data_IF_245173387270
#
_entry.id   IF_245173387270
#
_cell.length_a   1.000
_cell.length_b   1.000
_cell.length_c   1.000
_cell.angle_alpha   90.00
_cell.angle_beta   90.00
_cell.angle_gamma   90.00
#
_symmetry.space_group_name_H-M   'P 1'
#
loop_
_entity.id
_entity.type
_entity.pdbx_description
1 polymer ?
#
# COMPACT_ATOMS: atom_id res chain seq x y z
N UNK A 1 4.52 11.07 -5.29
CA UNK A 1 4.00 10.34 -4.81
C UNK A 1 4.61 8.53 -5.02
N UNK A 2 5.98 8.84 -5.56
CA UNK A 2 6.60 7.33 -5.52
C UNK A 2 7.56 7.26 -4.10
N UNK A 3 7.96 7.99 -3.79
CA UNK A 3 8.64 8.41 -2.15
C UNK A 3 7.81 8.61 -0.83
N UNK A 4 7.93 9.77 -0.83
CA UNK A 4 7.43 10.32 0.26
C UNK A 4 5.87 10.08 0.64
N UNK A 5 4.95 9.30 -0.41
CA UNK A 5 3.63 8.93 0.17
C UNK A 5 3.96 7.49 1.07
N UNK A 6 4.73 6.46 0.19
CA UNK A 6 5.01 5.21 0.32
C UNK A 6 5.99 5.45 1.79
N UNK A 7 6.79 6.18 2.44
CA UNK A 7 7.35 6.39 3.28
C UNK A 7 6.00 6.82 4.23
N UNK A 8 5.53 7.68 4.45
CA UNK A 8 4.72 8.01 5.51
C UNK A 8 3.11 7.13 5.57
N UNK A 9 2.95 6.33 4.71
CA UNK A 9 1.91 5.19 4.39
C UNK A 9 2.04 4.33 5.89
N UNK A 10 3.61 3.28 4.63
CA UNK A 10 3.87 2.44 5.83
C UNK A 10 4.57 2.30 7.17
N UNK A 11 5.06 4.24 7.47
CA UNK A 11 5.56 4.50 8.54
C UNK A 11 4.10 3.93 9.54
N UNK A 12 3.20 4.76 9.18
CA UNK A 12 1.69 5.04 10.02
C UNK A 12 1.19 3.93 10.06
N UNK A 13 0.63 2.61 8.79
CA UNK A 13 -0.17 1.70 8.83
C UNK A 13 0.84 0.26 9.29
N UNK A 14 2.13 0.06 9.40
CA UNK A 14 2.58 -1.01 9.51
C UNK A 14 3.80 -0.77 10.21
N UNK A 15 4.27 -0.03 10.56
CA UNK A 15 5.26 1.07 12.03
C UNK A 15 4.30 1.09 13.04
N UNK A 16 3.35 1.95 12.69
CA UNK A 16 2.30 1.94 13.85
C UNK A 16 1.20 1.33 14.27
N UNK A 17 0.19 1.26 13.31
CA UNK A 17 -0.74 1.09 13.47
C UNK A 17 -1.09 -0.59 13.61
N UNK A 18 -0.46 -1.53 12.82
CA UNK A 18 -0.29 -2.76 12.80
C UNK A 18 0.56 -3.26 14.13
N UNK A 19 1.42 -2.72 14.58
CA UNK A 19 2.51 -2.92 15.95
C UNK A 19 1.68 -2.89 17.29
N UNK A 20 0.44 -2.15 17.19
CA UNK A 20 -0.34 -1.72 18.00
C UNK A 20 -1.38 -3.16 17.89
N UNK A 21 -1.79 -2.84 17.10
CA UNK A 21 -2.66 -4.71 16.41
C UNK A 21 -2.30 -5.37 16.97
N UNK A 22 -1.23 -5.83 16.44
CA UNK A 22 -0.75 -7.14 17.13
C UNK A 22 -0.19 -7.91 18.40
N UNK A 23 -1.17 -6.42 19.40
CA UNK A 23 -0.52 -7.38 20.63
C UNK A 23 -2.49 -7.18 21.09
N UNK A 24 -2.88 -7.29 20.44
CA UNK A 24 -4.49 -7.11 20.46
C UNK A 24 -4.90 -8.28 20.53
N UNK A 25 -6.10 -8.85 20.55
CA UNK A 25 -6.56 -10.31 19.98
C UNK A 25 -6.98 -10.76 18.26
N UNK A 26 -6.56 -9.33 17.79
CA UNK A 26 -6.47 -9.79 15.66
C UNK A 26 -5.37 -10.15 15.60
N UNK A 27 -3.72 -10.04 16.38
CA UNK A 27 -2.98 -10.60 16.54
C UNK A 27 -2.44 -10.06 15.14
N UNK A 28 -1.38 -10.55 14.62
CA UNK A 28 -0.72 -10.44 13.25
C UNK A 28 -1.66 -10.66 12.00
N UNK A 29 -2.58 -11.56 12.14
CA UNK A 29 -3.26 -12.11 10.88
C UNK A 29 -4.51 -10.59 10.88
N UNK A 30 -5.13 -10.75 11.75
CA UNK A 30 -6.56 -9.48 11.85
C UNK A 30 -5.65 -8.18 11.92
N UNK A 31 -4.74 -8.17 12.69
CA UNK A 31 -3.77 -6.43 11.95
C UNK A 31 -3.38 -6.29 10.64
N UNK A 32 -3.61 -7.10 10.01
CA UNK A 32 -2.81 -7.69 8.31
C UNK A 32 -4.06 -6.73 7.54
N UNK A 33 -5.16 -7.82 7.84
CA UNK A 33 -6.64 -7.82 7.28
C UNK A 33 -7.10 -6.38 7.38
N UNK A 34 -7.13 -5.98 8.51
CA UNK A 34 -8.21 -4.74 9.02
C UNK A 34 -6.77 -3.44 8.38
N UNK A 35 -6.05 -3.30 8.77
CA UNK A 35 -5.40 -2.24 8.08
C UNK A 35 -5.37 -2.28 6.84
N UNK A 36 -5.12 -3.51 6.01
CA UNK A 36 -5.46 -3.63 4.31
C UNK A 36 -6.79 -2.96 4.19
N UNK A 37 -7.74 -3.47 4.72
CA UNK A 37 -9.57 -3.80 4.37
C UNK A 37 -9.12 -1.75 4.19
N UNK A 38 -9.24 -0.99 5.88
CA UNK A 38 -9.01 0.30 5.84
C UNK A 38 -8.45 0.70 4.46
N UNK A 39 -7.23 1.11 3.98
CA UNK A 39 -6.20 1.48 3.43
C UNK A 39 -6.74 0.97 2.04
N UNK A 40 -7.81 0.22 1.52
CA UNK A 40 -8.40 -0.15 0.43
C UNK A 40 -9.33 0.70 0.65
N UNK A 41 -10.37 1.09 2.01
CA UNK A 41 -11.29 1.86 1.37
C UNK A 41 -11.56 3.52 1.67
N UNK A 42 -10.22 3.63 2.45
CA UNK A 42 -9.58 5.08 2.10
C UNK A 42 -9.76 5.80 0.65
N UNK A 43 -8.79 5.01 -0.59
CA UNK A 43 -9.07 4.84 -1.96
C UNK A 43 -9.83 5.11 -2.51
N UNK A 44 -10.80 5.60 -1.59
CA UNK A 44 -12.30 5.61 -2.24
C UNK A 44 -12.24 6.95 -3.96
N UNK A 45 -11.80 7.27 -4.33
CA UNK A 45 -11.02 7.93 -5.40
C UNK A 45 -11.20 7.01 -6.48
N UNK A 46 -11.26 5.86 -6.06
CA UNK A 46 -10.77 4.32 -7.58
C UNK A 46 -12.31 3.73 -7.29
N UNK A 47 -12.60 3.02 -8.49
CA UNK A 47 -13.50 1.91 -8.72
C UNK A 47 -13.25 0.68 -7.72
N UNK A 48 -14.27 0.51 -7.57
CA UNK A 48 -14.35 -1.35 -6.72
C UNK A 48 -13.07 -2.19 -7.18
N UNK A 49 -13.06 -2.05 -8.80
CA UNK A 49 -12.05 -2.94 -9.11
C UNK A 49 -10.70 -2.49 -8.88
N UNK A 50 -10.23 -1.47 -8.70
CA UNK A 50 -8.92 -1.00 -8.12
C UNK A 50 -8.75 -1.48 -6.83
N UNK A 51 -9.92 -0.62 -6.20
CA UNK A 51 -9.80 -1.05 -4.65
C UNK A 51 -9.52 -2.42 -3.92
N UNK A 52 -9.79 -3.41 -4.97
CA UNK A 52 -9.62 -4.67 -4.29
C UNK A 52 -8.52 -5.14 -5.04
N UNK A 53 -7.89 -4.34 -5.63
CA UNK A 53 -5.82 -4.55 -5.75
C UNK A 53 -5.53 -3.84 -4.88
N UNK A 54 -5.48 -2.66 -4.42
CA UNK A 54 -5.27 -2.01 -3.33
C UNK A 54 -5.35 -2.71 -2.14
N UNK A 55 -6.36 -3.73 -1.85
CA UNK A 55 -6.39 -4.24 -0.57
C UNK A 55 -5.45 -5.68 -0.90
N UNK A 56 -5.67 -6.22 -2.05
CA UNK A 56 -4.78 -7.16 -2.26
C UNK A 56 -3.00 -6.82 -2.30
N UNK A 57 -2.95 -5.86 -2.66
CA UNK A 57 -1.41 -4.93 -2.27
C UNK A 57 -1.03 -4.76 -0.81
N UNK A 58 -2.50 -4.20 -0.21
CA UNK A 58 -2.12 -4.28 1.23
C UNK A 58 -2.18 -5.58 2.12
N UNK A 59 -2.73 -6.34 1.63
CA UNK A 59 -2.09 -7.53 2.40
C UNK A 59 -0.55 -7.99 2.19
N UNK A 60 -0.46 -7.65 1.09
CA UNK A 60 1.17 -8.15 0.53
C UNK A 60 2.56 -7.58 1.79
N UNK A 61 1.93 -6.05 1.66
CA UNK A 61 3.26 -4.88 2.53
C UNK A 61 2.67 -5.11 3.76
N UNK A 62 1.23 -5.76 4.18
CA UNK A 62 1.83 -6.46 5.81
C UNK A 62 1.91 -7.17 6.07
N UNK A 63 2.18 -8.58 5.47
CA UNK A 63 2.70 -9.58 5.12
C UNK A 63 4.29 -9.39 5.19
N UNK A 64 4.72 -8.81 4.16
CA UNK A 64 6.06 -8.21 4.10
C UNK A 64 6.55 -7.80 5.63
N UNK A 65 5.81 -7.05 6.14
CA UNK A 65 5.82 -5.84 7.45
C UNK A 65 6.04 -7.71 8.76
N UNK A 66 5.18 -7.87 8.85
CA UNK A 66 4.99 -9.39 9.98
C UNK A 66 5.93 -10.55 9.64
N UNK A 67 6.66 -10.73 8.66
CA UNK A 67 7.31 -11.91 8.32
C UNK A 67 8.88 -11.53 8.58
N UNK A 68 8.74 -10.15 8.01
CA UNK A 68 10.44 -9.75 8.04
C UNK A 68 10.58 -9.09 9.68
N UNK A 69 9.83 -8.68 10.24
CA UNK A 69 9.51 -7.66 11.51
C UNK A 69 10.33 -6.13 11.19
N UNK A 70 10.14 -5.82 9.75
CA UNK A 70 10.86 -4.63 9.86
C UNK A 70 9.76 -3.56 8.49
N UNK A 71 9.70 -2.46 9.18
CA UNK A 71 8.60 -1.91 7.62
C UNK A 71 9.72 -1.50 6.74
N UNK A 72 10.80 -1.55 6.24
CA UNK A 72 11.29 -1.24 5.56
C UNK A 72 11.19 -2.08 3.98
N UNK A 73 10.94 -3.51 4.27
CA UNK A 73 10.53 -4.31 2.78
C UNK A 73 9.18 -3.50 2.35
N UNK A 74 8.47 -3.13 3.15
CA UNK A 74 7.24 -2.82 2.74
C UNK A 74 7.15 -1.18 2.19
N UNK A 75 8.13 -0.68 2.58
CA UNK A 75 8.44 0.96 1.75
C UNK A 75 8.94 0.26 0.77
N UNK A 76 9.97 -0.09 0.38
CA UNK A 76 10.76 -0.91 -0.72
C UNK A 76 9.55 -0.80 -2.13
N UNK A 77 8.62 -2.17 -1.23
CA UNK A 77 7.86 -3.02 -2.31
C UNK A 77 6.88 -1.82 -3.04
N UNK A 78 6.06 -0.96 -1.92
CA UNK A 78 5.18 0.33 -2.14
C UNK A 78 6.35 1.35 -3.07
N UNK A 79 7.35 1.48 -2.84
CA UNK A 79 7.86 2.70 -3.78
C UNK A 79 8.39 2.15 -4.98
N UNK A 80 8.54 0.95 -5.04
CA UNK A 80 8.23 0.06 -6.49
C UNK A 80 6.98 -0.10 -7.26
N UNK A 81 6.23 -0.18 -6.76
CA UNK A 81 5.00 -0.35 -7.10
C UNK A 81 4.81 0.86 -7.67
N UNK A 82 4.53 2.21 -6.82
CA UNK A 82 4.80 3.77 -7.54
C UNK A 82 5.33 4.67 -8.65
N UNK A 83 6.67 3.34 -8.39
CA UNK A 83 7.44 4.05 -9.67
C UNK A 83 6.96 3.30 -10.62
N UNK A 84 6.83 2.15 -10.69
CA UNK A 84 6.12 1.30 -12.07
C UNK A 84 4.84 1.70 -12.73
N UNK A 85 4.18 2.55 -11.64
CA UNK A 85 2.93 2.94 -11.97
C UNK A 85 3.08 4.59 -12.33
N UNK A 86 3.39 5.31 -11.73
CA UNK A 86 4.47 6.21 -12.62
C UNK A 86 4.95 6.29 -13.99
N UNK A 87 5.71 5.24 -14.19
CA UNK A 87 6.19 4.88 -15.60
C UNK A 87 4.73 4.37 -16.38
N UNK A 88 4.33 3.76 -16.16
CA UNK A 88 3.37 3.08 -17.02
C UNK A 88 2.47 4.34 -17.40
N UNK A 89 2.08 5.28 -16.72
CA UNK A 89 1.19 6.46 -16.48
C UNK A 89 2.20 7.36 -18.08
N UNK A 90 3.78 7.61 -17.74
CA UNK A 90 4.10 8.67 -18.27
C UNK A 90 4.28 7.88 -19.68
N UNK A 91 4.69 6.89 -20.04
CA UNK A 91 4.70 5.74 -21.44
C UNK A 91 3.47 6.21 -21.50
N UNK A 92 2.30 5.39 -21.10
CA UNK A 92 1.24 5.89 -21.63
C UNK A 92 0.94 7.14 -22.59
N UNK A 93 0.71 8.43 -22.15
CA UNK A 93 0.40 9.75 -21.84
C UNK A 93 1.69 9.82 -23.25
N UNK A 94 2.65 9.37 -23.28
CA UNK A 94 4.20 10.20 -24.23
C UNK A 94 3.56 9.31 -25.67
N UNK A 95 3.04 8.20 -25.52
CA UNK A 95 1.87 7.43 -26.92
C UNK A 95 0.57 7.75 -27.23
N UNK A 96 -0.17 8.60 -25.69
CA UNK A 96 -1.41 9.06 -26.20
C UNK A 96 -1.76 10.51 -25.64
N UNK A 97 -0.81 10.97 -25.66
CA UNK A 97 -1.03 12.70 -25.33
C UNK A 97 -2.43 13.46 -25.23
N UNK A 98 -3.20 13.97 -24.15
CA UNK A 98 -3.87 13.98 -23.76
C UNK A 98 -4.53 15.25 -25.01
N UNK A 99 -6.16 15.53 -25.58
CA UNK A 99 -6.34 16.66 -26.62
C UNK A 99 -6.53 17.90 -25.31
N UNK A 100 -5.25 19.13 -25.65
CA UNK A 100 -5.60 20.30 -24.76
C UNK A 100 -6.64 21.41 -24.87
#
# INVERSE_FOLDING_TARGET
VIVLAPLIEELYLRGFVVAGLERTALRSIGAVLLTAAVWAVVHHQYHIYDQLWIFVFGLVLGASRVISGSVYPAIAIHVLNNLVAYLAVGLYLGEYPPAM
#
